data_IF_832559513251
#
_entry.id   IF_832559513251
#
_cell.length_a   1.000
_cell.length_b   1.000
_cell.length_c   1.000
_cell.angle_alpha   90.00
_cell.angle_beta   90.00
_cell.angle_gamma   90.00
#
_symmetry.space_group_name_H-M   'P 1'
#
loop_
_entity.id
_entity.type
_entity.pdbx_description
1 polymer ?
#
# COMPACT_ATOMS: atom_id res chain seq x y z
N UNK A 1 -5.85 17.21 -2.86
CA UNK A 1 -4.94 16.58 -2.92
C UNK A 1 -4.37 16.60 -4.45
N UNK A 2 -2.78 17.14 -4.56
CA UNK A 2 -2.52 17.02 -5.87
C UNK A 2 -2.00 15.36 -6.40
N UNK A 3 -2.64 14.54 -7.11
CA UNK A 3 -2.20 13.45 -7.15
C UNK A 3 -0.88 13.54 -7.35
N UNK A 4 0.18 12.59 -5.96
CA UNK A 4 1.29 12.12 -6.57
C UNK A 4 1.93 11.42 -7.84
N UNK A 5 2.74 11.63 -7.99
CA UNK A 5 3.42 11.09 -9.06
C UNK A 5 3.25 9.59 -9.07
N UNK A 6 2.67 9.14 -9.78
CA UNK A 6 2.26 7.70 -10.22
C UNK A 6 3.91 6.68 -10.42
N UNK A 7 4.36 5.96 -9.51
CA UNK A 7 5.53 4.98 -10.54
C UNK A 7 5.52 4.94 -11.67
N UNK A 8 6.46 4.72 -12.58
CA UNK A 8 6.55 3.99 -13.92
C UNK A 8 7.81 3.75 -14.09
N UNK A 9 7.74 2.35 -13.88
CA UNK A 9 9.28 1.59 -14.63
C UNK A 9 8.52 1.10 -15.65
N UNK A 10 9.58 1.44 -17.16
CA UNK A 10 9.37 1.12 -17.98
C UNK A 10 10.37 -0.34 -18.56
N UNK A 11 9.86 -1.35 -19.60
CA UNK A 11 11.01 -2.52 -19.57
C UNK A 11 10.94 -3.56 -19.14
N UNK A 12 10.20 -3.78 -17.75
CA UNK A 12 9.36 -5.22 -17.10
C UNK A 12 9.19 -5.95 -18.45
N UNK A 13 9.07 -6.33 -19.17
CA UNK A 13 8.17 -7.30 -19.90
C UNK A 13 9.39 -8.23 -20.31
N UNK A 14 10.77 -7.38 -20.84
CA UNK A 14 11.39 -7.94 -21.52
C UNK A 14 13.28 -7.72 -20.82
N UNK A 15 12.80 -7.38 -19.17
CA UNK A 15 14.20 -7.33 -18.49
C UNK A 15 14.29 -8.84 -17.74
N UNK A 16 15.70 -8.82 -17.52
CA UNK A 16 16.37 -9.89 -17.02
C UNK A 16 16.04 -10.38 -15.59
N UNK A 17 15.98 -10.93 -15.10
CA UNK A 17 15.48 -11.63 -13.57
C UNK A 17 16.44 -10.88 -13.05
N UNK A 18 17.79 -10.61 -13.18
CA UNK A 18 18.12 -9.40 -11.98
C UNK A 18 18.35 -7.87 -12.22
N UNK A 19 18.14 -7.86 -13.13
CA UNK A 19 17.53 -6.85 -13.49
C UNK A 19 16.53 -6.18 -13.04
N UNK A 20 15.32 -7.04 -13.20
CA UNK A 20 13.98 -7.15 -12.72
C UNK A 20 13.84 -7.13 -11.09
N UNK A 21 14.85 -7.54 -10.23
CA UNK A 21 15.23 -7.64 -8.90
C UNK A 21 15.03 -6.07 -8.77
N UNK A 22 16.02 -5.34 -9.27
CA UNK A 22 16.53 -3.77 -9.25
C UNK A 22 15.58 -2.91 -9.12
N UNK A 23 14.97 -3.00 -11.23
CA UNK A 23 13.97 -2.23 -11.03
C UNK A 23 12.90 -2.44 -9.92
N UNK A 24 11.96 -3.52 -9.60
CA UNK A 24 10.97 -3.54 -8.83
C UNK A 24 10.99 -3.82 -7.55
N UNK A 25 11.76 -3.41 -6.74
CA UNK A 25 12.29 -3.28 -5.14
C UNK A 25 11.48 -1.62 -4.51
N UNK A 26 11.84 -1.26 -5.23
CA UNK A 26 11.00 0.06 -4.58
C UNK A 26 9.41 0.23 -4.95
N UNK A 27 9.09 -0.85 -6.03
CA UNK A 27 7.45 -0.35 -6.46
C UNK A 27 6.71 -1.27 -6.08
N UNK A 28 7.50 -2.71 -5.53
CA UNK A 28 6.79 -3.53 -4.90
C UNK A 28 6.16 -3.43 -3.64
N UNK A 29 6.55 -1.74 -2.57
CA UNK A 29 6.08 -1.66 -1.78
C UNK A 29 5.16 -1.01 -1.49
N UNK A 30 5.01 -0.10 -2.94
CA UNK A 30 3.88 1.23 -3.59
C UNK A 30 1.98 0.77 -3.26
N UNK A 31 1.29 1.73 -2.99
CA UNK A 31 0.04 0.98 -3.27
C UNK A 31 -0.32 1.37 -4.42
N UNK A 32 -1.97 0.65 -4.86
CA UNK A 32 -2.44 0.95 -6.12
C UNK A 32 -2.07 2.17 -6.18
N UNK A 33 -3.27 2.96 -5.80
CA UNK A 33 -3.03 4.44 -6.44
C UNK A 33 -1.86 4.88 -6.77
N UNK A 34 -0.83 4.73 -5.97
CA UNK A 34 0.67 4.99 -6.62
C UNK A 34 1.58 4.17 -7.80
N UNK A 35 0.75 3.62 -8.24
CA UNK A 35 1.44 2.81 -9.56
C UNK A 35 0.59 3.26 -10.36
N UNK A 36 1.46 3.59 -12.15
CA UNK A 36 1.26 3.40 -12.91
C UNK A 36 0.26 2.05 -13.92
N UNK A 37 -0.96 2.17 -14.21
CA UNK A 37 -1.48 0.84 -14.80
C UNK A 37 -0.91 -0.20 -15.28
N UNK A 38 0.01 0.20 -16.50
CA UNK A 38 0.49 -0.44 -17.10
C UNK A 38 1.74 -1.18 -16.28
N UNK A 39 2.55 -0.57 -15.41
CA UNK A 39 3.30 -0.80 -14.57
C UNK A 39 2.85 -1.83 -14.07
N UNK A 40 1.46 -1.97 -12.85
CA UNK A 40 0.95 -2.99 -11.97
C UNK A 40 0.55 -4.18 -13.25
N UNK A 41 -0.05 -4.13 -14.81
CA UNK A 41 -0.79 -5.27 -15.55
C UNK A 41 1.07 -5.69 -15.75
N UNK A 42 2.00 -5.28 -15.94
CA UNK A 42 3.30 -5.47 -16.35
C UNK A 42 4.22 -6.60 -14.76
N UNK A 43 3.71 -5.98 -13.71
CA UNK A 43 4.15 -7.12 -12.39
C UNK A 43 3.00 -8.22 -12.41
N UNK A 44 2.43 -8.08 -12.52
CA UNK A 44 0.90 -9.07 -12.12
C UNK A 44 1.34 -10.55 -12.67
N UNK A 45 1.86 -9.85 -14.51
CA UNK A 45 1.54 -10.55 -16.01
C UNK A 45 3.35 -11.44 -15.41
N UNK A 46 4.60 -10.66 -15.01
CA UNK A 46 5.46 -11.58 -14.41
C UNK A 46 5.62 -12.52 -13.23
N UNK A 47 4.21 -12.56 -12.24
CA UNK A 47 4.46 -12.80 -11.08
C UNK A 47 3.31 -14.65 -11.55
N UNK A 48 2.87 -14.52 -12.66
CA UNK A 48 2.60 -15.65 -13.39
C UNK A 48 3.59 -16.36 -14.03
N UNK A 49 4.83 -15.55 -14.60
CA UNK A 49 5.75 -15.88 -15.32
C UNK A 49 6.55 -16.99 -14.70
N UNK A 50 7.23 -18.45 -14.99
CA UNK A 50 8.26 -19.53 -14.76
C UNK A 50 9.59 -18.81 -15.08
N UNK A 51 10.80 -19.36 -14.74
CA UNK A 51 11.99 -19.11 -14.61
C UNK A 51 12.39 -17.91 -14.04
N UNK A 52 11.58 -17.45 -13.32
CA UNK A 52 12.31 -16.35 -12.29
C UNK A 52 12.87 -16.35 -11.01
N UNK A 53 13.94 -15.69 -10.49
CA UNK A 53 14.49 -16.15 -8.95
C UNK A 53 13.38 -15.86 -8.00
N UNK A 54 13.86 -17.02 -7.42
CA UNK A 54 13.08 -17.34 -6.35
C UNK A 54 12.38 -16.58 -5.31
N UNK A 55 13.24 -15.53 -4.73
CA UNK A 55 13.12 -14.33 -3.85
C UNK A 55 12.32 -13.40 -4.79
N UNK A 56 12.24 -12.68 -6.14
CA UNK A 56 11.99 -12.47 -7.06
C UNK A 56 10.29 -12.55 -6.75
N UNK A 57 9.72 -14.38 -7.14
CA UNK A 57 8.71 -14.76 -7.36
C UNK A 57 8.03 -14.70 -6.34
N UNK A 58 8.78 -15.41 -4.90
CA UNK A 58 7.99 -14.83 -3.63
C UNK A 58 7.41 -13.44 -3.19
N UNK A 59 8.10 -12.74 -3.86
CA UNK A 59 7.89 -11.02 -3.79
C UNK A 59 6.85 -10.37 -4.72
N UNK A 60 6.92 -10.79 -5.75
CA UNK A 60 5.78 -10.64 -6.83
C UNK A 60 4.26 -11.68 -6.37
N UNK A 61 4.09 -12.51 -6.06
CA UNK A 61 3.32 -13.53 -5.57
C UNK A 61 2.34 -12.46 -4.03
N UNK A 62 3.45 -12.00 -2.94
CA UNK A 62 3.06 -10.73 -1.99
C UNK A 62 2.12 -10.02 -2.68
N UNK A 63 3.11 -9.53 -3.60
CA UNK A 63 2.49 -7.84 -4.41
C UNK A 63 1.03 -8.53 -4.77
N UNK A 64 1.07 -9.02 -5.69
CA UNK A 64 -0.62 -10.03 -6.59
C UNK A 64 -1.64 -9.54 -5.15
N UNK A 65 -1.68 -10.73 -4.77
CA UNK A 65 -2.16 -10.83 -2.96
C UNK A 65 -2.60 -9.74 -2.88
N UNK A 66 -1.30 -8.52 -2.48
CA UNK A 66 -1.63 -7.50 -1.60
C UNK A 66 -2.53 -6.68 -2.99
N UNK A 67 -2.15 -6.12 -3.99
CA UNK A 67 -3.23 -5.47 -4.99
C UNK A 67 -4.31 -5.53 -5.55
N UNK A 68 -4.58 -6.81 -5.69
CA UNK A 68 -6.37 -7.50 -5.67
C UNK A 68 -6.99 -7.17 -4.56
N UNK A 69 -5.78 -7.39 -3.40
CA UNK A 69 -7.16 -6.82 -2.02
C UNK A 69 -7.01 -5.11 -2.13
N UNK A 70 -6.42 -4.37 -2.40
CA UNK A 70 -6.09 -3.21 -2.19
C UNK A 70 -7.34 -2.52 -3.59
N UNK A 71 -7.34 -3.17 -4.82
CA UNK A 71 -8.26 -3.10 -5.71
C UNK A 71 -9.83 -3.09 -5.25
N UNK A 72 -10.07 -4.24 -4.60
CA UNK A 72 -11.38 -4.22 -3.92
C UNK A 72 -11.68 -3.28 -2.63
N UNK A 73 -10.40 -2.77 -1.92
CA UNK A 73 -11.05 -1.92 -1.13
C UNK A 73 -10.86 -0.36 -1.80
N UNK A 74 -11.11 -0.24 -3.04
CA UNK A 74 -10.90 1.15 -3.63
C UNK A 74 -12.34 1.32 -3.78
N UNK A 75 -11.93 2.66 -3.28
CA UNK A 75 -13.39 3.77 -3.21
C UNK A 75 -14.64 3.65 -4.24
N UNK A 76 -15.92 3.49 -4.63
CA UNK A 76 -16.32 3.71 -5.67
C UNK A 76 -16.50 4.89 -6.24
N UNK A 77 -16.55 5.53 -7.53
CA UNK A 77 -16.23 6.86 -7.63
C UNK A 77 -14.65 7.38 -8.11
N UNK A 78 -14.14 8.58 -8.34
CA UNK A 78 -13.55 9.44 -8.90
C UNK A 78 -11.60 8.47 -8.91
N UNK A 79 -11.90 7.78 -7.71
CA UNK A 79 -10.38 7.14 -8.25
C UNK A 79 -10.15 5.72 -8.36
N UNK A 80 -11.88 4.70 -8.34
CA UNK A 80 -11.73 4.06 -9.13
C UNK A 80 -11.85 4.35 -10.60
N UNK A 81 -12.65 5.01 -10.86
CA UNK A 81 -13.15 5.39 -12.06
C UNK A 81 -11.77 6.08 -13.34
N UNK A 82 -10.79 6.81 -12.45
CA UNK A 82 -9.91 6.99 -13.02
C UNK A 82 -9.25 5.70 -13.26
N UNK A 83 -8.94 5.28 -11.96
CA UNK A 83 -8.29 3.98 -12.73
C UNK A 83 -8.67 3.07 -13.73
N UNK A 84 -9.75 3.01 -13.85
CA UNK A 84 -10.15 2.42 -14.81
C UNK A 84 -10.55 2.99 -16.60
N UNK A 85 -10.18 3.81 -16.44
CA UNK A 85 -9.78 4.91 -18.06
C UNK A 85 -8.40 4.88 -18.12
N UNK A 86 -7.18 4.54 -16.82
CA UNK A 86 -6.02 4.36 -17.69
C UNK A 86 -5.55 3.00 -17.78
N UNK A 87 -6.89 2.18 -17.28
CA UNK A 87 -6.51 0.96 -17.63
C UNK A 87 -7.36 0.67 -19.01
N UNK A 88 -8.05 1.01 -19.27
CA UNK A 88 -8.71 1.17 -20.70
C UNK A 88 -7.38 1.77 -22.06
N UNK A 89 -6.34 2.32 -21.76
CA UNK A 89 -5.31 3.12 -22.57
C UNK A 89 -4.34 1.92 -22.45
N UNK A 90 -4.36 0.75 -21.90
CA UNK A 90 -3.69 -0.74 -21.80
C UNK A 90 -3.94 -1.43 -22.83
N UNK A 91 -2.98 -2.00 -23.63
CA UNK A 91 -3.24 -2.80 -24.77
C UNK A 91 -3.73 -4.25 -23.88
N UNK A 92 -4.80 -4.85 -24.65
CA UNK A 92 -5.09 -5.82 -23.83
C UNK A 92 -4.55 -6.78 -23.72
N UNK A 93 -4.20 -7.06 -24.53
CA UNK A 93 -2.61 -8.33 -24.65
C UNK A 93 -1.83 -7.96 -23.51
N UNK A 94 -1.49 -7.36 -22.89
CA UNK A 94 -0.42 -6.80 -21.61
C UNK A 94 -1.18 -7.23 -20.23
N UNK A 95 -2.66 -7.32 -20.18
CA UNK A 95 -3.45 -7.78 -19.08
C UNK A 95 -3.80 -9.23 -18.80
N UNK A 96 -2.91 -9.41 -17.87
CA UNK A 96 -2.65 -10.87 -17.15
C UNK A 96 -4.30 -11.52 -17.03
N UNK A 97 -4.38 -12.69 -16.82
CA UNK A 97 -5.28 -13.63 -16.88
C UNK A 97 -5.84 -13.19 -15.53
N UNK A 98 -5.44 -13.92 -14.60
CA UNK A 98 -6.11 -13.25 -13.25
C UNK A 98 -6.21 -11.96 -12.95
N UNK A 99 -6.02 -10.49 -13.26
CA UNK A 99 -6.53 -9.32 -13.18
C UNK A 99 -7.34 -9.34 -13.61
N UNK A 100 -7.76 -10.19 -14.81
CA UNK A 100 -9.17 -10.18 -15.59
C UNK A 100 -9.96 -10.90 -14.87
N UNK A 101 -9.86 -11.98 -14.32
CA UNK A 101 -10.76 -12.78 -13.58
C UNK A 101 -11.29 -11.67 -11.97
N UNK A 102 -10.26 -10.60 -11.69
CA UNK A 102 -10.69 -9.90 -10.58
C UNK A 102 -11.39 -9.04 -11.04
N UNK A 103 -11.31 -8.15 -11.98
CA UNK A 103 -12.33 -7.25 -12.68
C UNK A 103 -13.46 -8.13 -13.16
N UNK A 104 -13.83 -9.21 -13.65
CA UNK A 104 -14.36 -9.34 -14.05
C UNK A 104 -15.87 -9.92 -12.46
N UNK A 105 -15.10 -10.76 -11.68
CA UNK A 105 -15.33 -10.81 -10.57
C UNK A 105 -15.67 -9.43 -9.65
N UNK A 106 -15.44 -8.20 -9.84
CA UNK A 106 -15.85 -6.72 -9.25
C UNK A 106 -16.99 -6.55 -10.30
N UNK A 107 -17.09 -6.75 -11.19
CA UNK A 107 -18.01 -6.24 -12.12
C UNK A 107 -19.77 -7.08 -11.44
N UNK A 108 -19.67 -8.10 -11.16
CA UNK A 108 -20.58 -8.91 -10.64
C UNK A 108 -20.89 -8.30 -9.16
N UNK A 109 -20.50 -7.31 -8.35
CA UNK A 109 -20.50 -6.60 -7.43
C UNK A 109 -21.72 -5.78 -7.49
N UNK A 110 -23.01 -6.37 -6.67
CA UNK A 110 -24.32 -5.64 -6.59
C UNK A 110 -23.93 -4.03 -5.86
N UNK A 111 -22.90 -4.25 -4.41
CA UNK A 111 -22.58 -2.72 -4.18
C UNK A 111 -21.90 -1.54 -5.18
N UNK A 112 -21.32 -2.42 -6.41
CA UNK A 112 -20.65 -1.41 -7.05
C UNK A 112 -21.35 -0.05 -7.63
N UNK A 113 -21.35 0.82 -7.95
CA UNK A 113 -21.83 2.13 -8.65
C UNK A 113 -21.91 2.03 -9.76
N UNK A 114 -23.34 2.37 -10.26
CA UNK A 114 -23.52 1.78 -11.64
C UNK A 114 -22.76 2.28 -13.43
N UNK A 115 -22.12 3.25 -12.65
CA UNK A 115 -21.35 4.06 -14.36
C UNK A 115 -20.08 3.46 -13.72
N UNK A 116 -19.90 2.63 -12.75
CA UNK A 116 -17.97 2.03 -12.54
C UNK A 116 -18.26 0.91 -13.19
N UNK A 117 -19.53 0.18 -13.14
CA UNK A 117 -19.56 -1.34 -13.50
C UNK A 117 -19.84 -1.41 -14.65
N UNK A 118 -20.74 -0.29 -15.19
CA UNK A 118 -20.79 -0.35 -16.60
C UNK A 118 -19.72 -0.09 -17.84
N UNK A 119 -18.21 0.65 -16.69
CA UNK A 119 -17.34 0.82 -17.74
C UNK A 119 -16.73 -0.43 -17.43
N UNK A 120 -16.23 -0.76 -16.22
CA UNK A 120 -15.86 -2.30 -15.71
C UNK A 120 -15.92 -3.65 -16.95
N UNK A 121 -17.57 -3.38 -16.82
CA UNK A 121 -18.28 -4.59 -18.10
C UNK A 121 -17.42 -4.41 -19.04
N UNK A 122 -17.71 -3.22 -19.81
CA UNK A 122 -17.20 -2.74 -21.42
C UNK A 122 -15.65 -3.38 -21.37
N UNK A 123 -14.96 -3.00 -20.49
CA UNK A 123 -13.55 -3.48 -20.54
C UNK A 123 -13.66 -5.01 -20.22
N UNK A 124 -13.95 -5.29 -19.09
CA UNK A 124 -14.02 -7.11 -19.27
C UNK A 124 -14.71 -7.86 -20.52
N UNK A 125 -15.89 -6.89 -21.19
CA UNK A 125 -16.14 -7.73 -22.76
C UNK A 125 -14.82 -7.83 -23.66
N UNK A 126 -14.12 -6.19 -23.77
CA UNK A 126 -13.01 -5.94 -24.73
C UNK A 126 -12.11 -6.87 -23.95
N UNK A 127 -11.15 -7.34 -23.17
CA UNK A 127 -10.81 -8.55 -22.78
C UNK A 127 -10.64 -10.18 -23.31
N UNK A 128 -12.29 -10.51 -23.36
CA UNK A 128 -12.48 -11.61 -23.52
C UNK A 128 -11.82 -12.83 -25.03
N UNK A 129 -11.91 -12.14 -25.93
CA UNK A 129 -11.12 -11.90 -27.09
C UNK A 129 -9.56 -11.96 -27.54
N UNK A 130 -8.93 -11.41 -26.31
CA UNK A 130 -7.28 -11.16 -26.70
C UNK A 130 -6.94 -11.92 -26.12
N UNK A 131 -5.99 -12.75 -26.30
CA UNK A 131 -5.04 -13.52 -25.73
C UNK A 131 -4.00 -12.98 -25.05
N UNK A 132 -3.68 -12.87 -23.92
CA UNK A 132 -3.03 -12.66 -23.30
C UNK A 132 -1.20 -12.86 -23.81
N UNK A 133 -0.32 -11.90 -23.83
CA UNK A 133 0.70 -12.30 -24.04
C UNK A 133 1.67 -11.97 -22.79
N UNK A 134 2.22 -13.26 -22.42
CA UNK A 134 3.24 -13.25 -21.05
C UNK A 134 4.48 -12.69 -21.43
N UNK A 135 5.25 -11.67 -20.61
CA UNK A 135 6.02 -11.68 -20.12
C UNK A 135 6.90 -12.48 -20.80
N UNK A 136 8.43 -11.87 -21.44
CA UNK A 136 9.43 -13.35 -21.48
C UNK A 136 10.59 -12.29 -20.93
N UNK A 137 10.76 -12.46 -19.74
CA UNK A 137 11.70 -12.46 -18.84
C UNK A 137 13.32 -12.89 -19.59
N UNK A 138 14.13 -11.71 -19.80
CA UNK A 138 15.81 -12.07 -20.66
C UNK A 138 16.18 -13.50 -19.80
N UNK A 139 16.40 -14.66 -20.33
CA UNK A 139 17.28 -16.04 -19.60
C UNK A 139 19.02 -15.37 -19.99
N UNK A 140 19.23 -14.36 -20.24
CA UNK A 140 20.42 -14.07 -20.69
C UNK A 140 21.16 -13.10 -19.63
N UNK A 141 21.57 -13.94 -18.64
CA UNK A 141 22.50 -13.03 -17.95
C UNK A 141 23.85 -12.22 -18.52
N UNK A 142 23.98 -11.79 -19.80
CA UNK A 142 24.63 -11.25 -20.99
C UNK A 142 25.78 -11.64 -19.67
N UNK A 143 26.99 -12.15 -19.51
CA UNK A 143 28.45 -12.67 -18.64
C UNK A 143 29.34 -10.83 -18.68
N UNK A 144 28.57 -10.03 -18.15
CA UNK A 144 29.30 -8.51 -17.77
C UNK A 144 30.45 -8.68 -16.91
N UNK A 145 31.18 -9.30 -17.66
CA UNK A 145 33.01 -9.49 -17.42
C UNK A 145 33.28 -7.99 -16.60
N UNK A 146 32.67 -7.67 -15.55
CA UNK A 146 33.45 -6.53 -14.46
C UNK A 146 34.66 -6.76 -14.58
N UNK A 147 35.35 -5.49 -15.52
CA UNK A 147 36.49 -5.18 -15.14
C UNK A 147 36.90 -4.87 -14.31
N UNK A 148 37.45 -5.52 -13.26
CA UNK A 148 37.96 -4.72 -12.25
C UNK A 148 38.78 -3.64 -12.49
N UNK A 149 38.51 -2.36 -12.26
CA UNK A 149 39.22 -1.83 -12.25
C UNK A 149 39.89 -1.33 -10.98
N UNK A 150 41.48 -1.24 -11.53
CA UNK A 150 42.82 -1.10 -10.34
C UNK A 150 41.92 -0.33 -9.32
N UNK A 151 41.46 -0.58 -7.75
CA UNK A 151 41.33 0.31 -6.65
C UNK A 151 42.56 0.38 -5.96
N UNK A 152 42.80 2.04 -6.37
CA UNK A 152 44.64 1.76 -5.60
C UNK A 152 44.26 2.00 -4.18
N UNK A 153 45.28 1.24 -3.98
CA UNK A 153 45.21 0.73 -2.53
C UNK A 153 45.29 2.40 -1.43
N UNK A 154 44.48 2.91 -1.05
CA UNK A 154 44.67 3.61 0.23
C UNK A 154 44.40 3.12 1.42
N UNK A 155 45.11 1.97 2.05
CA UNK A 155 45.81 2.28 3.32
C UNK A 155 46.34 3.41 3.70
N UNK A 156 45.56 4.46 3.94
CA UNK A 156 46.72 5.36 5.12
C UNK A 156 45.14 5.37 6.74
N UNK A 157 45.25 5.25 7.79
CA UNK A 157 44.88 6.14 8.66
C UNK A 157 45.38 6.95 9.33
N UNK A 158 45.26 8.21 9.97
CA UNK A 158 45.55 8.71 10.65
C UNK A 158 44.54 8.60 11.81
N UNK A 159 45.33 7.50 12.78
CA UNK A 159 44.82 8.20 14.26
C UNK A 159 45.74 9.24 14.72
N UNK A 160 44.84 10.17 15.14
CA UNK A 160 44.51 10.93 16.30
C UNK A 160 43.53 11.59 17.03
N UNK A 161 43.93 11.67 18.50
CA UNK A 161 43.53 12.24 19.35
C UNK A 161 42.14 12.92 19.83
N UNK A 162 41.70 11.77 20.88
CA UNK A 162 41.39 13.04 22.32
C UNK A 162 41.04 14.30 22.45
N UNK A 163 39.84 14.40 22.82
CA UNK A 163 39.28 15.28 23.62
C UNK A 163 38.00 14.97 24.35
N UNK A 164 37.50 15.05 25.26
CA UNK A 164 37.66 15.60 26.86
C UNK A 164 36.39 16.73 27.02
N UNK A 165 35.93 16.60 27.99
CA UNK A 165 34.91 17.42 28.46
C UNK A 165 33.54 18.14 27.29
N UNK A 166 32.40 18.40 28.05
CA UNK A 166 31.94 18.56 29.28
C UNK A 166 30.05 18.22 29.72
N UNK A 167 29.94 18.17 30.79
CA UNK A 167 28.55 18.02 31.33
C UNK A 167 28.02 19.09 30.89
N UNK A 168 26.53 19.64 30.73
CA UNK A 168 26.16 20.42 30.75
C UNK A 168 24.15 20.70 31.03
N UNK A 169 24.03 20.07 32.13
CA UNK A 169 22.64 20.23 32.47
C UNK A 169 21.86 21.26 32.50
N UNK A 170 21.04 21.78 31.79
CA UNK A 170 20.04 22.58 31.73
C UNK A 170 18.83 22.35 31.73
N UNK A 171 18.11 22.60 33.33
CA UNK A 171 16.55 23.06 33.55
C UNK A 171 16.26 23.61 32.53
N UNK A 172 15.12 24.23 32.22
CA UNK A 172 14.17 25.42 32.35
C UNK A 172 12.79 24.27 32.02
N UNK A 173 11.76 24.17 32.94
CA UNK A 173 11.32 25.74 33.45
C UNK A 173 10.35 26.37 32.56
N UNK A 174 8.87 26.18 32.89
CA UNK A 174 7.63 27.34 32.58
C UNK A 174 6.65 27.22 31.40
N UNK A 175 5.43 26.94 31.74
CA UNK A 175 5.14 26.95 30.40
C UNK A 175 3.50 26.65 30.71
N UNK A 176 2.85 27.31 31.66
CA UNK A 176 1.78 26.66 32.04
C UNK A 176 0.83 27.90 30.92
N UNK A 177 0.10 26.98 29.94
CA UNK A 177 -1.05 27.39 29.42
C UNK A 177 -2.36 27.05 29.67
N UNK A 178 -3.43 27.79 29.56
CA UNK A 178 -4.60 27.59 30.58
C UNK A 178 -5.32 26.72 30.56
N UNK A 179 -5.85 25.97 31.14
CA UNK A 179 -7.59 25.15 30.74
C UNK A 179 -7.91 25.91 30.51
N UNK A 180 -8.70 25.24 29.60
CA UNK A 180 -9.86 25.36 29.09
C UNK A 180 -11.08 24.25 28.90
N UNK A 181 -11.58 24.99 30.37
CA UNK A 181 -12.63 23.69 30.98
C UNK A 181 -13.34 24.00 30.35
N UNK A 182 -13.77 22.75 28.76
CA UNK A 182 -14.67 23.01 28.12
C UNK A 182 -16.55 22.00 28.82
N UNK A 183 -17.31 22.59 28.72
CA UNK A 183 -18.32 22.19 29.71
C UNK A 183 -18.63 21.00 29.24
N UNK A 184 -19.40 19.69 29.99
CA UNK A 184 -19.76 18.49 29.28
C UNK A 184 -21.15 18.64 28.47
N UNK A 185 -20.84 18.47 27.09
CA UNK A 185 -21.99 18.29 26.22
C UNK A 185 -22.98 17.06 26.28
N UNK A 186 -24.26 17.21 26.95
CA UNK A 186 -24.83 15.58 27.41
C UNK A 186 -25.55 15.07 25.57
N UNK A 187 -23.96 14.23 25.22
CA UNK A 187 -23.92 13.35 23.96
C UNK A 187 -23.54 11.98 24.28
N UNK A 188 -24.02 11.30 25.61
CA UNK A 188 -23.02 9.93 25.86
C UNK A 188 -22.90 8.90 25.58
N UNK A 189 -25.11 8.64 24.61
CA UNK A 189 -25.29 7.45 24.46
C UNK A 189 -25.14 7.40 22.90
N UNK A 190 -25.17 8.33 22.23
CA UNK A 190 -24.73 8.90 20.58
C UNK A 190 -23.38 8.59 20.43
N UNK A 191 -22.84 8.41 21.45
CA UNK A 191 -21.40 8.58 21.30
C UNK A 191 -20.80 6.91 21.44
N UNK A 192 -21.59 6.37 22.58
CA UNK A 192 -20.50 5.00 22.58
C UNK A 192 -21.29 4.26 21.58
N UNK A 193 -22.52 4.27 20.61
CA UNK A 193 -23.23 3.27 19.89
C UNK A 193 -21.88 3.35 18.43
N UNK A 194 -21.39 4.79 18.29
CA UNK A 194 -20.28 5.34 17.19
C UNK A 194 -19.12 4.72 17.28
N UNK A 195 -18.66 5.17 18.53
CA UNK A 195 -17.59 4.67 19.02
C UNK A 195 -17.55 2.50 18.96
N UNK A 196 -18.35 2.49 19.39
CA UNK A 196 -18.38 0.99 18.93
C UNK A 196 -18.61 0.16 17.75
N UNK A 197 -19.20 1.21 16.78
CA UNK A 197 -19.26 0.52 15.49
C UNK A 197 -17.21 1.25 14.97
N UNK A 198 -16.92 2.22 15.36
CA UNK A 198 -15.81 2.29 14.36
C UNK A 198 -14.58 1.87 14.92
N UNK A 199 -15.19 0.65 16.77
CA UNK A 199 -14.23 -0.47 17.11
C UNK A 199 -13.78 -1.71 16.41
N UNK A 200 -15.62 -1.90 15.87
CA UNK A 200 -15.67 -3.31 15.19
C UNK A 200 -14.64 -2.81 13.92
N UNK A 201 -15.03 -1.81 12.95
CA UNK A 201 -14.44 -1.89 11.84
C UNK A 201 -12.91 -1.38 11.67
N UNK A 202 -12.20 -0.85 12.75
CA UNK A 202 -10.85 -1.02 13.13
C UNK A 202 -10.20 -2.66 13.31
N UNK A 203 -11.20 -3.11 14.52
CA UNK A 203 -10.57 -4.45 14.48
C UNK A 203 -10.28 -5.55 13.44
N UNK A 204 -11.69 -5.74 12.97
CA UNK A 204 -11.98 -5.86 11.70
C UNK A 204 -10.98 -5.76 10.25
N UNK A 205 -10.81 -5.05 10.32
CA UNK A 205 -9.21 -4.62 9.18
C UNK A 205 -7.90 -5.38 9.90
N UNK A 206 -7.80 -4.24 10.83
CA UNK A 206 -6.64 -4.98 11.70
C UNK A 206 -6.05 -6.61 11.71
N UNK A 207 -7.39 -7.11 11.98
CA UNK A 207 -7.53 -8.64 12.20
C UNK A 207 -6.83 -9.51 10.32
N UNK A 208 -7.23 -8.64 9.55
CA UNK A 208 -6.91 -9.29 8.48
C UNK A 208 -5.06 -8.86 7.55
N UNK A 209 -4.92 -8.23 8.54
CA UNK A 209 -3.36 -7.71 8.40
C UNK A 209 -2.73 -8.49 9.34
N UNK A 210 -3.09 -8.95 10.57
CA UNK A 210 -1.99 -9.32 10.89
C UNK A 210 -1.30 -8.41 11.88
N UNK A 211 0.15 -9.01 11.98
CA UNK A 211 1.67 -8.56 12.24
C UNK A 211 1.74 -7.20 11.29
N UNK A 212 1.91 -7.56 10.24
CA UNK A 212 1.99 -6.20 9.26
C UNK A 212 1.58 -5.16 9.64
N UNK A 213 0.31 -5.01 9.93
CA UNK A 213 -0.76 -3.93 10.11
C UNK A 213 -0.88 -2.34 9.15
N UNK A 214 -1.65 -1.58 9.71
CA UNK A 214 -2.06 -0.25 8.61
C UNK A 214 -1.45 0.70 9.28
N UNK A 215 -1.63 1.34 7.96
CA UNK A 215 -0.78 2.59 8.44
C UNK A 215 -2.21 3.84 9.15
N UNK A 216 -2.31 4.42 10.07
CA UNK A 216 -3.50 5.29 10.81
C UNK A 216 -4.30 6.06 9.75
N UNK A 217 -3.58 6.72 8.80
CA UNK A 217 -4.38 7.27 7.46
C UNK A 217 -5.47 6.20 6.72
N UNK A 218 -4.78 4.90 6.61
CA UNK A 218 -5.61 4.05 5.79
C UNK A 218 -6.86 3.91 6.72
N UNK A 219 -6.92 3.56 7.89
CA UNK A 219 -7.70 3.17 8.46
C UNK A 219 -8.77 4.17 8.32
N UNK A 220 -8.06 5.67 8.50
CA UNK A 220 -9.18 6.76 9.03
C UNK A 220 -10.20 7.10 7.15
N UNK A 221 -9.33 6.89 6.26
CA UNK A 221 -9.95 6.81 5.38
C UNK A 221 -10.67 5.38 5.09
N UNK A 222 -10.61 4.33 5.40
CA UNK A 222 -11.97 3.04 4.68
C UNK A 222 -12.78 3.42 5.82
N UNK A 223 -12.73 3.75 7.32
CA UNK A 223 -13.83 3.84 8.28
C UNK A 223 -14.88 5.31 8.14
N UNK A 224 -14.31 5.94 7.03
CA UNK A 224 -14.81 7.37 6.74
C UNK A 224 -15.78 6.71 5.81
N UNK A 225 -15.31 5.76 4.56
CA UNK A 225 -15.90 5.08 3.55
C UNK A 225 -17.29 4.59 4.23
N UNK A 226 -16.97 3.22 5.27
CA UNK A 226 -17.82 2.29 5.50
C UNK A 226 -18.78 2.70 6.30
N UNK A 227 -18.39 4.40 6.99
CA UNK A 227 -19.27 4.51 7.99
C UNK A 227 -20.75 4.79 7.54
N UNK A 228 -21.73 4.66 8.60
CA UNK A 228 -22.87 4.59 8.18
C UNK A 228 -23.35 6.51 8.88
N UNK A 229 -22.27 6.92 9.19
CA UNK A 229 -21.80 8.41 9.43
C UNK A 229 -21.41 9.42 8.88
N UNK A 230 -22.30 10.42 8.18
CA UNK A 230 -21.40 11.31 7.02
C UNK A 230 -20.35 12.13 7.53
N UNK A 231 -20.76 12.40 8.97
CA UNK A 231 -19.45 13.45 9.99
C UNK A 231 -18.58 13.04 10.17
N UNK A 232 -17.94 11.30 10.04
CA UNK A 232 -16.75 10.73 10.64
C UNK A 232 -15.61 11.78 10.71
N UNK A 233 -15.18 12.31 11.39
CA UNK A 233 -13.78 12.52 11.49
C UNK A 233 -12.80 11.89 12.33
N UNK A 234 -11.83 12.27 11.95
CA UNK A 234 -10.49 10.93 11.60
C UNK A 234 -9.86 11.26 13.47
N UNK A 235 -10.06 11.99 13.71
CA UNK A 235 -9.89 12.56 15.30
C UNK A 235 -10.41 11.32 16.51
N UNK A 236 -11.68 10.70 15.99
CA UNK A 236 -12.66 10.41 16.49
C UNK A 236 -12.21 8.36 16.23
N UNK A 237 -11.79 8.28 14.95
CA UNK A 237 -10.61 6.87 14.69
C UNK A 237 -9.82 6.84 15.60
N UNK A 238 -9.11 7.92 15.63
CA UNK A 238 -7.72 8.27 16.07
C UNK A 238 -7.96 7.85 17.60
N UNK A 239 -8.99 8.19 18.29
CA UNK A 239 -9.43 8.35 19.75
C UNK A 239 -9.64 6.66 20.06
N UNK A 240 -10.54 6.37 19.29
CA UNK A 240 -10.57 4.80 19.06
C UNK A 240 -9.96 4.04 19.15
N UNK A 241 -8.55 3.84 18.24
CA UNK A 241 -7.35 3.31 17.87
C UNK A 241 -6.51 3.75 19.05
N UNK A 242 -6.50 4.42 19.77
CA UNK A 242 -5.47 4.79 21.37
C UNK A 242 -6.13 4.14 22.30
N UNK A 243 -7.43 4.73 22.54
CA UNK A 243 -8.18 3.35 23.50
C UNK A 243 -7.84 2.09 23.28
N UNK A 244 -7.62 1.27 22.36
CA UNK A 244 -7.64 0.09 21.82
C UNK A 244 -6.00 -0.50 22.34
N UNK A 245 -5.48 0.51 22.04
CA UNK A 245 -3.86 0.85 22.33
C UNK A 245 -3.59 0.44 24.09
N UNK A 246 -4.24 1.11 24.66
CA UNK A 246 -4.43 1.52 26.23
C UNK A 246 -5.04 0.21 26.62
N UNK A 247 -5.91 -0.10 26.03
CA UNK A 247 -6.50 -1.78 26.41
C UNK A 247 -6.07 -2.73 26.04
N UNK A 248 -4.93 -3.03 25.04
CA UNK A 248 -3.31 -3.19 24.95
C UNK A 248 -4.19 -4.68 23.78
N UNK A 249 -5.56 -3.80 22.80
CA UNK A 249 -5.69 -5.21 22.31
C UNK A 249 -4.91 -4.70 20.60
N UNK A 250 -4.79 -3.74 20.52
CA UNK A 250 -3.53 -2.96 19.29
C UNK A 250 -2.40 -2.37 19.95
N UNK A 251 -1.29 -2.87 19.08
CA UNK A 251 0.37 -1.82 19.10
C UNK A 251 0.45 -0.93 17.74
N UNK A 252 1.09 0.40 18.38
CA UNK A 252 1.53 0.82 17.04
C UNK A 252 2.94 1.24 16.83
N UNK A 253 3.64 0.80 15.79
CA UNK A 253 4.76 1.01 15.83
C UNK A 253 5.09 1.24 14.30
N UNK A 254 6.25 1.85 13.93
CA UNK A 254 6.81 3.07 12.89
C UNK A 254 5.84 2.82 12.28
N UNK A 255 4.66 4.05 12.98
CA UNK A 255 3.24 4.76 12.33
C UNK A 255 2.02 3.64 11.41
N UNK A 256 2.24 2.73 12.40
CA UNK A 256 1.18 1.76 11.78
C UNK A 256 0.85 0.82 12.85
N UNK A 257 -0.48 0.74 13.18
CA UNK A 257 -1.42 -0.25 13.64
C UNK A 257 -1.95 -1.46 13.70
N UNK A 258 -1.10 -2.75 14.27
CA UNK A 258 -1.18 -3.75 14.08
C UNK A 258 -2.00 -4.84 15.40
N UNK A 259 -2.57 -5.73 15.33
CA UNK A 259 -3.08 -6.34 16.16
C UNK A 259 -2.01 -7.13 17.08
N UNK A 260 -2.20 -7.05 18.62
CA UNK A 260 -1.20 -7.94 19.67
C UNK A 260 -1.68 -9.08 20.31
N UNK A 261 -1.05 -10.10 19.89
CA UNK A 261 -1.33 -11.25 19.84
C UNK A 261 -1.60 -11.88 19.06
N UNK A 262 -1.71 -13.38 19.52
CA UNK A 262 -2.58 -14.29 18.17
C UNK A 262 -4.05 -14.52 18.52
N UNK A 263 -4.65 -14.15 17.23
CA UNK A 263 -6.33 -13.99 17.27
C UNK A 263 -6.29 -15.11 16.16
#
# INVERSE_FOLDING_TARGET
MTPGRKAKVAGLRTADGMTLMVLTQDVLRRPLVQLHVQTLSDLLALAECEGLPKPLTRDLARFSEQMFRELRDLPDGGLFEGFLDELAEVDPSHIPDAFRLELAARAEEEALAEGARERLASLVEAFEDTPHDPPQPGTASRKVRVQRADVPDSHKAPDERRRRRTTTRSSSSGGASEGRTRAPTPTSQKDERREQWIREDVLDRLSSYGSTGLKEAILIAGARHRAPFKDLAGDEVTAVLRKLGREGVVKHSAGRWSMKGRW
#
